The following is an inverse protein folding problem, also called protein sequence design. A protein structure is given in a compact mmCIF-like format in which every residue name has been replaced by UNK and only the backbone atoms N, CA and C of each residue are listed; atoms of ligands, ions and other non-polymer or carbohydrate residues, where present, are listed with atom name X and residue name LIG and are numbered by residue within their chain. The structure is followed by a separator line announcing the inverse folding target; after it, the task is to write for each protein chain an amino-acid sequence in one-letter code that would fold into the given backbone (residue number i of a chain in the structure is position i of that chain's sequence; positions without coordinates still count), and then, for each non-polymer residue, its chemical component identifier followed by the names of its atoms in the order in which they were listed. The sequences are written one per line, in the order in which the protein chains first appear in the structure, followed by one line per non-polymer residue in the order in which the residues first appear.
data_IF_340573498232
#
_entry.id   IF_340573498232
#
_cell.length_a   1.000
_cell.length_b   1.000
_cell.length_c   1.000
_cell.angle_alpha   90.00
_cell.angle_beta   90.00
_cell.angle_gamma   90.00
#
_symmetry.space_group_name_H-M   'P 1'
#
loop_
_entity.id
_entity.type
_entity.pdbx_description
1 polymer ?
#
# COMPACT_ATOMS: atom_id res chain seq x y z
N UNK A 1 -20.07 17.19 -0.16
CA UNK A 1 -20.05 15.75 0.08
C UNK A 1 -20.37 15.71 2.00
N UNK A 2 -21.03 14.67 2.37
CA UNK A 2 -21.22 14.42 3.77
C UNK A 2 -20.99 12.80 3.91
N UNK A 3 -21.81 11.83 2.58
CA UNK A 3 -21.79 10.35 2.99
C UNK A 3 -20.79 9.78 2.08
N UNK A 4 -19.97 9.47 2.86
CA UNK A 4 -18.80 8.05 2.10
C UNK A 4 -19.33 6.99 2.12
N UNK A 5 -19.42 6.05 1.14
CA UNK A 5 -19.29 4.95 1.12
C UNK A 5 -17.86 4.19 0.72
N UNK A 6 -17.56 3.51 1.70
CA UNK A 6 -16.25 2.70 2.46
C UNK A 6 -16.10 1.37 1.99
N UNK A 7 -15.47 0.37 1.05
CA UNK A 7 -15.20 -0.75 0.56
C UNK A 7 -13.80 -1.12 0.70
N UNK A 8 -13.70 -2.16 1.72
CA UNK A 8 -12.33 -2.44 1.98
C UNK A 8 -12.14 -1.88 3.68
N UNK A 9 -12.64 -2.41 4.19
CA UNK A 9 -12.38 -2.05 5.88
C UNK A 9 -11.07 -3.43 6.47
N UNK A 10 -10.13 -3.02 5.95
CA UNK A 10 -8.64 -3.99 6.32
C UNK A 10 -7.74 -3.14 7.67
N UNK A 11 -6.97 -3.20 7.58
CA UNK A 11 -5.82 -2.59 8.60
C UNK A 11 -5.76 -1.14 8.34
N UNK A 12 -5.74 -0.80 7.10
CA UNK A 12 -5.73 0.70 6.58
C UNK A 12 -7.28 1.69 6.64
N UNK A 13 -7.94 0.69 6.24
CA UNK A 13 -9.26 0.99 5.92
C UNK A 13 -9.86 1.26 7.31
N UNK A 14 -9.59 0.40 8.15
CA UNK A 14 -10.13 0.82 9.38
C UNK A 14 -9.90 2.15 10.20
N UNK A 15 -8.20 2.83 10.12
CA UNK A 15 -8.20 3.56 10.70
C UNK A 15 -8.49 5.15 9.46
N UNK A 16 -8.62 4.76 8.32
CA UNK A 16 -9.37 6.12 7.09
C UNK A 16 -10.72 6.18 7.95
N UNK A 17 -11.50 4.97 7.72
CA UNK A 17 -12.72 5.29 8.31
C UNK A 17 -13.05 6.06 9.60
N UNK A 18 -12.26 6.10 10.71
CA UNK A 18 -11.75 6.60 11.59
C UNK A 18 -11.44 8.09 11.56
N UNK A 19 -10.84 7.98 10.86
CA UNK A 19 -10.21 9.81 10.33
C UNK A 19 -11.45 10.77 9.83
N UNK A 20 -12.41 10.14 8.87
CA UNK A 20 -13.51 10.49 7.98
C UNK A 20 -14.38 10.60 8.96
N UNK A 21 -14.79 9.98 10.16
CA UNK A 21 -15.75 10.05 10.93
C UNK A 21 -15.48 11.29 12.30
N UNK A 22 -14.30 11.26 12.62
CA UNK A 22 -13.75 12.31 13.21
C UNK A 22 -13.57 13.72 12.39
N UNK A 23 -14.02 13.73 11.16
CA UNK A 23 -14.15 15.01 10.69
C UNK A 23 -15.69 14.71 10.12
N UNK A 24 -16.46 14.38 11.00
CA UNK A 24 -17.80 14.80 9.92
C UNK A 24 -18.48 14.10 9.29
N UNK A 25 -18.36 13.02 8.55
CA UNK A 25 -18.76 12.48 7.76
C UNK A 25 -19.28 11.11 7.92
N UNK A 26 -20.59 10.98 7.09
CA UNK A 26 -21.09 9.95 7.98
C UNK A 26 -20.75 8.57 6.66
N UNK A 27 -20.24 7.79 7.54
CA UNK A 27 -19.48 6.47 6.81
C UNK A 27 -20.56 5.52 7.09
N UNK A 28 -20.48 5.13 5.19
CA UNK A 28 -20.82 3.35 5.08
C UNK A 28 -20.24 1.96 4.79
N UNK A 29 -20.01 1.31 5.71
CA UNK A 29 -19.09 0.58 5.05
C UNK A 29 -19.10 -1.05 4.21
N UNK A 30 -18.77 -1.04 3.64
CA UNK A 30 -18.62 -2.79 3.18
C UNK A 30 -17.76 -3.85 3.69
N UNK A 31 -17.18 -4.88 4.04
CA UNK A 31 -16.51 -5.86 4.29
C UNK A 31 -16.88 -7.13 4.09
N UNK A 32 -16.16 -8.13 3.87
CA UNK A 32 -16.71 -9.21 3.57
C UNK A 32 -17.09 -10.23 4.98
N UNK A 33 -16.55 -9.65 5.94
CA UNK A 33 -16.80 -10.48 7.08
C UNK A 33 -17.26 -9.26 8.24
N UNK A 34 -17.79 -9.07 8.65
CA UNK A 34 -18.73 -8.28 9.70
C UNK A 34 -17.97 -8.30 10.76
N UNK A 35 -17.90 -9.92 11.46
CA UNK A 35 -16.99 -9.59 12.46
C UNK A 35 -15.84 -8.56 12.96
N UNK A 36 -14.79 -9.18 12.01
CA UNK A 36 -13.53 -8.37 11.69
C UNK A 36 -13.84 -6.38 11.98
N UNK A 37 -15.08 -6.19 11.68
CA UNK A 37 -14.95 -4.98 11.85
C UNK A 37 -16.26 -4.22 12.90
N UNK A 38 -16.70 -4.86 13.78
CA UNK A 38 -17.61 -5.03 14.39
C UNK A 38 -17.16 -3.68 15.80
N UNK A 39 -15.49 -3.14 15.43
CA UNK A 39 -15.21 -2.10 16.10
C UNK A 39 -15.59 -0.63 15.78
N UNK A 40 -15.41 -0.66 14.75
CA UNK A 40 -15.66 0.77 13.56
C UNK A 40 -17.16 0.42 13.41
N UNK A 41 -18.09 -0.39 13.81
CA UNK A 41 -19.77 -0.33 13.69
C UNK A 41 -19.65 0.25 15.03
N UNK A 42 -19.16 -0.30 16.04
CA UNK A 42 -19.44 0.11 17.43
C UNK A 42 -19.27 1.91 17.88
N UNK A 43 -17.96 2.41 16.99
CA UNK A 43 -17.90 3.74 16.62
C UNK A 43 -18.48 4.24 16.05
N UNK A 44 -19.30 3.69 15.15
CA UNK A 44 -20.53 4.85 14.42
C UNK A 44 -20.34 4.66 12.88
N UNK A 45 -19.67 3.73 12.56
CA UNK A 45 -19.70 3.10 11.02
C UNK A 45 -21.17 2.46 10.36
N UNK A 46 -21.94 3.03 9.42
CA UNK A 46 -23.04 1.91 9.51
C UNK A 46 -22.66 0.98 8.19
N UNK A 47 -22.86 -0.50 8.79
CA UNK A 47 -22.55 -1.52 7.85
C UNK A 47 -23.80 -1.84 7.54
N UNK A 48 -23.04 -2.43 6.05
CA UNK A 48 -23.89 -2.91 5.12
C UNK A 48 -23.73 -3.99 4.71
N UNK A 49 -24.30 -5.29 4.02
CA UNK A 49 -24.05 -6.76 3.91
C UNK A 49 -23.36 -6.88 2.91
N UNK A 50 -23.91 -5.90 1.41
CA UNK A 50 -23.55 -5.63 0.02
C UNK A 50 -23.02 -4.43 -0.52
N UNK A 51 -21.64 -4.71 -1.54
CA UNK A 51 -21.84 -3.33 -1.63
C UNK A 51 -22.32 -2.30 -2.31
N UNK A 52 -23.44 -2.96 -2.98
CA UNK A 52 -24.54 -1.88 -3.60
C UNK A 52 -25.36 -1.02 -2.73
N UNK A 53 -25.72 -1.87 -1.32
CA UNK A 53 -26.13 -1.21 -0.55
C UNK A 53 -25.48 -0.31 0.14
N UNK A 54 -24.43 -0.32 0.29
CA UNK A 54 -23.03 0.26 1.05
C UNK A 54 -22.75 1.68 0.27
N UNK A 55 -23.12 1.60 -1.03
CA UNK A 55 -22.57 2.56 -1.52
C UNK A 55 -24.12 3.63 -2.13
N UNK A 56 -24.66 2.92 -2.29
CA UNK A 56 -26.15 3.42 -2.38
C UNK A 56 -26.81 5.19 -1.71
N UNK A 57 -26.57 6.01 -2.73
CA UNK A 57 -26.73 7.40 -2.05
C UNK A 57 -25.69 8.29 -1.82
N UNK A 58 -24.40 7.63 -1.74
CA UNK A 58 -23.55 8.63 -0.97
C UNK A 58 -22.98 9.30 -1.81
N UNK A 59 -22.01 10.30 -2.01
CA UNK A 59 -21.53 11.50 -2.48
C UNK A 59 -19.58 11.13 -3.01
N UNK A 60 -19.74 10.13 -2.41
CA UNK A 60 -18.30 9.92 -2.59
C UNK A 60 -18.67 8.15 -2.49
N UNK A 61 -17.30 7.23 -2.77
CA UNK A 61 -17.36 6.17 -2.50
C UNK A 61 -15.31 5.75 -2.46
N UNK A 62 -15.00 5.47 -1.54
CA UNK A 62 -13.58 4.98 -1.38
C UNK A 62 -13.42 3.31 -1.84
N UNK A 63 -12.70 3.24 -2.21
CA UNK A 63 -12.31 1.75 -2.22
C UNK A 63 -10.70 1.54 -1.73
N UNK A 64 -10.08 0.58 -0.73
CA UNK A 64 -8.87 -0.20 -0.47
C UNK A 64 -9.09 -1.30 -0.16
N UNK A 65 -7.99 -2.04 -1.45
CA UNK A 65 -8.54 -3.69 -0.98
C UNK A 65 -6.97 -4.40 -1.43
N UNK A 66 -7.50 -5.73 -1.14
CA UNK A 66 -5.64 -6.04 -1.57
C UNK A 66 -4.89 -6.09 -2.88
N UNK A 67 -5.66 -7.16 -3.96
CA UNK A 67 -5.34 -6.63 -4.88
C UNK A 67 -5.96 -6.27 -6.81
N UNK A 68 -4.96 -5.74 -7.63
CA UNK A 68 -5.68 -5.08 -8.68
C UNK A 68 -7.08 -6.47 -9.09
N UNK A 69 -7.35 -7.42 -9.22
CA UNK A 69 -8.68 -8.09 -8.95
C UNK A 69 -9.50 -7.59 -7.92
N UNK A 70 -9.47 -7.57 -7.01
CA UNK A 70 -10.44 -7.17 -5.68
C UNK A 70 -10.73 -6.13 -6.16
N UNK A 71 -9.83 -4.88 -7.39
CA UNK A 71 -10.48 -3.79 -7.15
C UNK A 71 -11.61 -3.73 -8.69
N UNK A 72 -11.16 -4.46 -9.72
CA UNK A 72 -11.64 -5.35 -10.94
C UNK A 72 -13.64 -6.02 -10.14
N UNK A 73 -13.30 -6.64 -9.33
CA UNK A 73 -14.41 -7.07 -8.53
C UNK A 73 -15.52 -6.07 -7.77
N UNK A 74 -14.56 -4.94 -7.14
CA UNK A 74 -15.54 -4.21 -6.51
C UNK A 74 -16.01 -3.03 -7.44
N UNK A 75 -15.44 -2.62 -8.34
CA UNK A 75 -15.47 -2.02 -9.54
C UNK A 75 -16.98 -2.48 -10.82
N UNK A 76 -16.43 -3.20 -11.13
CA UNK A 76 -17.27 -3.51 -12.45
C UNK A 76 -18.22 -5.01 -12.56
N UNK A 77 -18.39 -5.84 -11.10
CA UNK A 77 -19.09 -6.92 -10.83
C UNK A 77 -20.73 -5.94 -11.13
N UNK A 78 -21.88 -6.74 -11.12
CA UNK A 78 -23.53 -6.29 -11.11
C UNK A 78 -23.94 -5.55 -9.82
N UNK A 79 -23.45 -6.15 -8.91
CA UNK A 79 -23.61 -5.69 -7.59
C UNK A 79 -22.33 -4.63 -7.11
N UNK A 80 -21.44 -4.21 -8.18
CA UNK A 80 -20.22 -3.43 -8.15
C UNK A 80 -20.74 -2.00 -7.89
N UNK A 81 -19.03 -0.94 -7.69
CA UNK A 81 -19.26 0.41 -7.44
C UNK A 81 -20.48 0.97 -8.82
N UNK A 82 -19.64 0.59 -9.95
CA UNK A 82 -20.48 1.57 -11.33
C UNK A 82 -21.46 1.40 -11.28
N UNK A 83 -22.42 0.14 -11.06
CA UNK A 83 -23.58 0.22 -11.34
C UNK A 83 -24.57 0.60 -10.90
N UNK A 84 -23.75 0.96 -9.45
CA UNK A 84 -24.80 0.92 -7.84
C UNK A 84 -25.03 2.43 -7.08
N UNK A 85 -24.08 3.29 -7.93
CA UNK A 85 -23.88 4.70 -7.54
C UNK A 85 -24.80 5.54 -8.71
N UNK A 86 -25.16 6.47 -7.62
CA UNK A 86 -26.02 8.05 -9.13
C UNK A 86 -24.87 8.65 -9.50
N UNK A 87 -25.55 9.19 -10.63
CA UNK A 87 -24.77 10.18 -11.85
C UNK A 87 -24.17 11.06 -10.44
N UNK A 88 -22.69 11.75 -10.95
CA UNK A 88 -22.21 12.85 -10.05
C UNK A 88 -21.36 12.53 -8.92
N UNK A 89 -21.77 10.87 -8.72
CA UNK A 89 -20.61 10.46 -7.47
C UNK A 89 -19.09 10.49 -7.77
N UNK A 90 -17.92 10.77 -6.58
CA UNK A 90 -16.78 10.12 -6.92
C UNK A 90 -16.97 8.97 -6.56
N UNK A 91 -15.95 8.14 -7.03
CA UNK A 91 -15.22 7.04 -7.29
C UNK A 91 -13.77 7.18 -7.04
N UNK A 92 -13.45 6.93 -5.57
CA UNK A 92 -11.53 7.02 -5.52
C UNK A 92 -11.02 5.84 -4.53
N UNK A 93 -9.99 4.89 -5.89
CA UNK A 93 -9.42 4.13 -5.15
C UNK A 93 -8.49 4.57 -4.63
N UNK A 94 -8.39 4.04 -3.88
CA UNK A 94 -6.84 4.37 -2.56
C UNK A 94 -5.99 3.33 -3.11
N UNK A 95 -6.54 1.68 -3.57
CA UNK A 95 -5.46 1.18 -3.09
C UNK A 95 -4.43 1.06 -4.12
N UNK A 96 -3.20 0.42 -3.99
CA UNK A 96 -2.03 0.59 -4.37
C UNK A 96 -2.49 -0.80 -5.70
N UNK A 97 -2.78 0.12 -6.84
CA UNK A 97 -3.30 -1.26 -7.99
C UNK A 97 -2.46 -0.96 -9.57
N UNK A 98 -2.94 -1.24 -10.50
CA UNK A 98 -2.20 -1.27 -11.94
C UNK A 98 -3.05 0.31 -12.49
N UNK A 99 -1.84 1.16 -13.07
CA UNK A 99 -2.26 2.35 -13.84
C UNK A 99 -3.43 2.28 -14.70
N UNK A 100 -3.06 1.03 -15.72
CA UNK A 100 -4.16 0.70 -16.50
C UNK A 100 -5.83 0.44 -16.59
N UNK A 101 -6.11 -0.26 -14.68
CA UNK A 101 -6.91 -0.38 -14.22
C UNK A 101 -7.69 0.85 -13.61
N UNK A 102 -6.82 1.15 -13.38
CA UNK A 102 -6.99 3.08 -13.25
C UNK A 102 -7.33 4.23 -14.34
N UNK A 103 -7.14 3.98 -15.29
CA UNK A 103 -7.73 4.35 -16.72
C UNK A 103 -8.84 3.66 -17.20
N UNK A 104 -9.08 2.67 -17.06
CA UNK A 104 -10.23 1.64 -17.53
C UNK A 104 -11.29 2.10 -16.40
N UNK A 105 -11.42 2.29 -15.02
CA UNK A 105 -11.91 2.86 -14.24
C UNK A 105 -12.35 4.34 -14.61
N UNK A 106 -11.42 4.98 -14.52
CA UNK A 106 -11.52 6.44 -15.34
C UNK A 106 -12.73 6.78 -16.60
N UNK A 107 -12.71 5.70 -17.55
CA UNK A 107 -13.31 5.97 -18.64
C UNK A 107 -14.73 5.38 -18.75
N UNK A 108 -14.77 4.32 -17.82
CA UNK A 108 -15.92 3.44 -17.35
C UNK A 108 -17.12 4.66 -16.34
N UNK A 109 -16.36 5.18 -15.57
CA UNK A 109 -16.87 6.12 -14.53
C UNK A 109 -17.59 7.01 -15.73
N UNK A 110 -16.67 7.82 -16.20
CA UNK A 110 -16.74 9.24 -17.25
C UNK A 110 -18.24 8.47 -18.26
N UNK A 111 -18.40 7.27 -18.20
CA UNK A 111 -19.43 7.22 -19.69
C UNK A 111 -20.93 6.67 -18.83
N UNK A 112 -20.31 6.91 -16.93
CA UNK A 112 -21.83 6.84 -16.63
C UNK A 112 -21.96 8.51 -15.50
N UNK A 113 -21.29 9.48 -16.04
CA UNK A 113 -21.56 10.65 -16.03
C UNK A 113 -21.15 10.91 -14.10
N UNK A 114 -20.01 9.60 -14.09
CA UNK A 114 -19.36 9.38 -12.34
C UNK A 114 -17.80 10.31 -12.64
N UNK A 115 -17.47 10.13 -11.68
CA UNK A 115 -15.92 11.25 -11.61
C UNK A 115 -15.05 10.42 -10.63
N UNK A 116 -14.33 9.89 -11.18
CA UNK A 116 -13.14 8.67 -10.74
C UNK A 116 -11.84 9.14 -10.19
N UNK A 117 -11.14 9.12 -9.57
CA UNK A 117 -9.55 9.25 -9.26
C UNK A 117 -9.29 8.05 -8.48
N UNK A 118 -7.95 7.38 -9.04
CA UNK A 118 -6.90 6.93 -8.61
C UNK A 118 -5.93 7.60 -7.32
N UNK A 119 -5.75 7.53 -6.60
CA UNK A 119 -5.53 7.95 -5.25
C UNK A 119 -4.74 7.23 -4.01
N UNK A 120 -4.04 6.14 -4.42
CA UNK A 120 -2.83 5.26 -3.17
C UNK A 120 -2.28 5.85 -2.57
N UNK A 121 -1.98 5.24 -1.31
CA UNK A 121 -1.44 6.00 -0.55
C UNK A 121 0.34 5.44 -0.09
N UNK A 122 1.00 6.44 0.39
CA UNK A 122 1.97 6.22 1.72
C UNK A 122 2.12 6.70 2.99
N UNK A 123 2.63 6.15 3.80
CA UNK A 123 2.63 6.46 5.10
C UNK A 123 2.21 5.58 5.99
N UNK A 124 2.03 3.78 5.68
CA UNK A 124 1.79 2.49 6.30
C UNK A 124 0.91 2.89 7.32
N UNK A 125 0.60 2.16 7.99
CA UNK A 125 -0.67 1.63 9.14
C UNK A 125 -0.65 2.63 10.07
N UNK A 126 0.80 3.57 10.37
CA UNK A 126 0.77 4.53 11.51
C UNK A 126 0.53 5.91 10.91
N UNK A 127 0.71 5.98 9.53
CA UNK A 127 -0.24 7.14 9.13
C UNK A 127 -1.43 7.00 8.75
N UNK A 128 -2.13 5.98 8.19
CA UNK A 128 -3.48 5.88 8.40
C UNK A 128 -3.83 5.98 9.34
N UNK A 129 -3.68 5.37 10.85
CA UNK A 129 -3.91 5.71 12.31
C UNK A 129 -3.88 7.11 12.85
N UNK A 130 -3.19 7.88 12.09
CA UNK A 130 -2.99 9.51 12.85
C UNK A 130 -3.66 10.44 12.11
N UNK A 131 -3.91 10.23 10.93
CA UNK A 131 -4.34 10.93 9.62
C UNK A 131 -3.25 11.90 9.16
N UNK A 132 -1.82 11.07 9.04
CA UNK A 132 -0.99 11.80 8.12
C UNK A 132 -0.38 10.98 7.07
N UNK A 133 -1.38 10.42 6.10
CA UNK A 133 -1.17 9.53 4.45
C UNK A 133 -0.59 10.69 3.87
N UNK A 134 0.37 10.54 3.03
CA UNK A 134 0.49 11.02 1.60
C UNK A 134 -0.29 10.29 0.64
N UNK A 135 -1.30 11.19 0.35
CA UNK A 135 -2.12 10.73 -0.63
C UNK A 135 -1.64 11.20 -2.43
N UNK A 136 -1.98 10.59 -3.37
CA UNK A 136 -1.12 10.90 -4.89
C UNK A 136 -2.12 10.74 -5.40
N UNK A 137 -2.94 12.10 -6.07
CA UNK A 137 -4.00 11.92 -6.85
C UNK A 137 -3.57 11.79 -8.30
N UNK A 138 -4.09 10.99 -8.94
CA UNK A 138 -4.50 11.32 -10.96
C UNK A 138 -5.99 11.28 -10.94
N UNK A 139 -6.25 12.14 -11.95
CA UNK A 139 -7.20 12.41 -12.72
C UNK A 139 -7.82 13.46 -13.52
N UNK A 140 -8.82 14.38 -12.75
CA UNK A 140 -9.29 15.66 -13.51
C UNK A 140 -9.39 16.19 -12.14
N UNK A 141 -8.50 17.57 -12.54
CA UNK A 141 -7.76 18.65 -11.48
C UNK A 141 -8.94 19.12 -10.75
N UNK A 142 -10.44 19.18 -11.46
CA UNK A 142 -11.20 19.98 -10.45
C UNK A 142 -12.18 18.97 -9.70
N UNK A 143 -12.14 18.15 -9.64
CA UNK A 143 -12.64 16.58 -9.01
C UNK A 143 -11.66 16.30 -8.00
N UNK A 144 -10.51 16.12 -8.43
CA UNK A 144 -9.15 16.20 -6.92
C UNK A 144 -10.07 17.47 -6.39
N UNK A 145 -9.75 18.93 -6.41
CA UNK A 145 -10.32 20.06 -5.49
C UNK A 145 -11.46 19.78 -4.54
N UNK A 146 -12.66 19.02 -5.38
CA UNK A 146 -13.65 19.12 -4.87
C UNK A 146 -13.35 18.42 -3.58
N UNK A 147 -12.56 17.13 -4.31
CA UNK A 147 -12.56 15.93 -2.71
C UNK A 147 -11.36 15.98 -2.05
N UNK A 148 -10.53 17.11 -1.95
CA UNK A 148 -9.76 17.84 -0.43
C UNK A 148 -10.08 17.52 0.45
N UNK A 149 -11.59 17.94 0.73
CA UNK A 149 -11.88 17.50 2.23
C UNK A 149 -11.74 16.37 2.61
N UNK A 150 -11.99 15.54 1.77
CA UNK A 150 -11.89 13.44 1.77
C UNK A 150 -10.50 13.09 2.22
N UNK A 151 -9.69 13.61 1.43
CA UNK A 151 -8.10 13.73 1.61
C UNK A 151 -7.65 14.10 3.25
N UNK A 152 -7.60 15.62 3.27
CA UNK A 152 -7.37 16.19 4.75
C UNK A 152 -7.91 15.28 5.74
N UNK A 153 -8.90 14.60 5.88
CA UNK A 153 -9.89 13.73 6.58
C UNK A 153 -8.77 12.68 7.15
N UNK A 154 -7.70 12.22 6.14
CA UNK A 154 -6.87 10.90 6.39
C UNK A 154 -5.69 11.19 6.21
N UNK A 155 -5.13 12.41 5.33
CA UNK A 155 -3.74 12.81 4.71
C UNK A 155 -3.25 14.45 5.12
N UNK A 156 -1.78 14.86 5.23
CA UNK A 156 -1.37 15.76 5.35
C UNK A 156 -0.58 16.46 4.24
N UNK A 157 -0.50 15.31 3.28
CA UNK A 157 0.10 15.58 2.07
C UNK A 157 -0.31 14.84 1.03
N UNK A 158 -1.04 15.81 0.38
CA UNK A 158 -2.13 15.56 -0.87
C UNK A 158 -1.59 16.12 -2.13
N UNK A 159 -0.90 15.48 -3.05
CA UNK A 159 0.03 15.71 -4.31
C UNK A 159 -1.44 15.57 -5.34
N UNK A 160 -1.84 16.18 -6.53
CA UNK A 160 -1.91 16.03 -7.73
C UNK A 160 -1.38 15.50 -8.74
N UNK A 161 -1.37 14.36 -9.35
CA UNK A 161 0.00 13.52 -10.33
C UNK A 161 -0.16 14.03 -11.71
N UNK A 162 -1.73 14.52 -11.79
CA UNK A 162 -2.24 14.71 -13.19
C UNK A 162 -3.12 13.81 -13.48
N UNK A 163 -3.21 13.48 -14.66
CA UNK A 163 -4.43 12.57 -15.17
C UNK A 163 -4.73 10.95 -14.54
N UNK A 164 -5.47 11.05 -14.71
CA UNK A 164 -5.73 8.99 -14.18
C UNK A 164 -4.53 8.48 -14.52
N UNK A 165 -4.25 7.15 -13.73
CA UNK A 165 -3.28 6.26 -13.55
C UNK A 165 -1.86 7.08 -12.89
N UNK A 166 -1.96 8.25 -13.40
CA UNK A 166 -0.40 9.04 -12.45
C UNK A 166 -0.35 8.74 -11.48
N UNK A 167 -1.41 9.06 -10.04
CA UNK A 167 -1.36 8.36 -8.65
C UNK A 167 -0.77 7.28 -8.63
N UNK A 168 -1.33 5.85 -9.36
CA UNK A 168 -0.79 4.87 -9.17
C UNK A 168 0.72 4.70 -9.85
N UNK A 169 0.95 5.23 -11.18
CA UNK A 169 2.53 5.47 -11.61
C UNK A 169 3.52 6.11 -10.58
N UNK A 170 3.62 7.20 -9.64
CA UNK A 170 3.59 7.77 -9.21
C UNK A 170 4.11 7.08 -7.42
N UNK A 171 2.97 6.30 -7.22
CA UNK A 171 2.93 5.23 -6.19
C UNK A 171 3.82 3.93 -6.90
N UNK A 172 3.75 3.38 -7.84
CA UNK A 172 4.40 2.86 -8.25
C UNK A 172 6.51 2.97 -8.21
N UNK A 173 6.54 4.13 -8.55
CA UNK A 173 7.81 4.89 -8.60
C UNK A 173 8.19 4.60 -7.00
N UNK A 174 7.45 5.21 -6.14
CA UNK A 174 8.05 5.15 -4.67
C UNK A 174 8.15 3.65 -4.01
N UNK A 175 7.33 3.26 -4.82
CA UNK A 175 7.78 1.38 -4.23
C UNK A 175 8.62 0.62 -4.57
N UNK A 176 9.46 1.32 -5.89
CA UNK A 176 10.58 0.86 -6.44
C UNK A 176 12.07 1.61 -5.88
N UNK A 177 11.79 2.58 -5.17
CA UNK A 177 12.59 3.35 -4.31
C UNK A 177 12.60 2.54 -2.69
N UNK A 178 11.13 2.13 -2.09
CA UNK A 178 11.39 1.55 -1.27
C UNK A 178 11.87 0.27 -1.20
N UNK A 179 11.71 -0.30 -2.40
CA UNK A 179 12.34 -1.68 -2.61
C UNK A 179 13.87 -1.74 -2.41
N UNK A 180 14.77 -0.78 -2.93
CA UNK A 180 16.09 -0.65 -3.23
C UNK A 180 16.76 -0.18 -1.87
N UNK A 181 15.73 0.64 -1.08
CA UNK A 181 15.99 1.32 0.20
C UNK A 181 15.85 -0.10 1.12
N UNK A 182 15.20 -0.36 1.41
CA UNK A 182 15.16 -1.64 2.45
C UNK A 182 16.31 -3.09 2.19
N UNK A 183 16.18 -3.01 0.84
CA UNK A 183 17.08 -4.13 0.43
C UNK A 183 18.53 -3.69 0.87
N UNK A 184 19.05 -2.57 0.42
CA UNK A 184 20.65 -2.01 0.99
C UNK A 184 20.51 -1.86 3.22
N UNK A 185 19.39 -1.69 3.38
CA UNK A 185 19.31 -1.72 4.69
C UNK A 185 19.46 -3.29 5.42
N UNK A 186 19.07 -4.19 4.74
CA UNK A 186 19.04 -5.59 5.19
C UNK A 186 20.46 -6.23 4.75
N UNK A 187 21.23 -5.95 3.68
CA UNK A 187 21.98 -5.90 3.14
C UNK A 187 23.51 -5.85 4.19
N UNK A 188 23.34 -3.99 4.42
CA UNK A 188 24.43 -3.82 5.03
C UNK A 188 24.36 -4.64 6.92
N UNK A 189 22.89 -4.93 7.06
CA UNK A 189 22.80 -5.25 8.57
C UNK A 189 23.67 -6.82 8.49
N UNK A 190 23.09 -7.55 7.16
CA UNK A 190 23.82 -8.54 7.22
C UNK A 190 25.41 -9.22 7.72
N UNK A 191 25.90 -8.00 6.28
CA UNK A 191 27.66 -7.68 6.54
C UNK A 191 27.92 -7.47 7.69
N UNK A 192 27.59 -6.16 8.27
CA UNK A 192 28.10 -5.93 9.56
C UNK A 192 28.07 -7.36 10.52
N UNK A 193 27.08 -7.92 10.61
CA UNK A 193 26.99 -8.99 11.62
C UNK A 193 27.88 -10.21 11.02
N UNK A 194 28.29 -10.18 9.90
CA UNK A 194 29.30 -11.14 9.09
C UNK A 194 30.89 -10.73 10.19
N UNK A 195 30.88 -9.46 9.88
CA UNK A 195 31.99 -8.75 9.79
C UNK A 195 32.59 -8.58 11.60
N UNK A 196 31.34 -9.14 12.39
CA UNK A 196 31.64 -8.90 13.75
C UNK A 196 31.18 -7.66 14.40
N UNK A 197 30.85 -6.68 13.48
CA UNK A 197 30.46 -5.30 14.31
C UNK A 197 29.48 -5.65 14.92
N UNK A 198 29.51 -4.76 16.04
CA UNK A 198 28.01 -3.74 16.94
C UNK A 198 27.23 -3.08 15.73
N UNK A 199 26.11 -3.96 15.03
CA UNK A 199 25.16 -3.70 14.21
C UNK A 199 24.59 -2.38 14.58
N UNK A 200 24.23 -2.43 16.11
CA UNK A 200 22.98 -1.44 16.43
C UNK A 200 23.97 0.05 16.62
N UNK A 201 25.64 -0.10 17.09
CA UNK A 201 26.10 0.90 16.55
C UNK A 201 26.52 1.45 15.02
N UNK A 202 26.65 0.46 14.47
CA UNK A 202 26.94 0.79 13.30
C UNK A 202 25.71 1.59 12.60
N UNK A 203 24.58 1.05 12.82
CA UNK A 203 23.23 1.68 12.55
C UNK A 203 23.85 3.44 12.72
N UNK A 204 23.56 3.56 14.30
CA UNK A 204 23.57 4.39 14.66
C UNK A 204 24.54 5.88 14.17
N UNK A 205 25.71 4.92 13.68
CA UNK A 205 26.51 5.94 13.16
C UNK A 205 26.56 6.51 11.78
N UNK A 206 26.11 5.38 10.85
CA UNK A 206 25.79 6.06 9.63
C UNK A 206 24.16 6.17 8.99
N UNK A 207 23.27 6.70 10.50
CA UNK A 207 21.67 7.33 10.02
C UNK A 207 21.78 8.47 9.53
N UNK A 208 22.36 9.21 10.49
CA UNK A 208 22.66 10.84 10.10
C UNK A 208 23.22 11.37 8.90
N UNK A 209 23.99 10.49 8.16
CA UNK A 209 24.89 10.66 6.92
C UNK A 209 24.06 10.55 5.68
N UNK A 210 25.17 10.26 4.82
CA UNK A 210 24.20 9.78 3.04
C UNK A 210 23.19 8.34 3.17
N UNK A 211 23.83 7.29 4.09
CA UNK A 211 23.19 6.53 4.15
C UNK A 211 21.59 6.06 4.82
N UNK A 212 21.47 7.46 5.57
CA UNK A 212 20.17 7.66 5.96
C UNK A 212 18.59 7.48 5.20
N UNK A 213 17.82 6.91 5.47
CA UNK A 213 16.68 6.39 4.72
C UNK A 213 15.14 6.42 5.91
N UNK A 214 14.23 6.92 5.22
CA UNK A 214 12.56 6.53 6.05
C UNK A 214 13.08 5.22 6.35
N UNK A 215 13.28 4.02 5.22
CA UNK A 215 12.88 2.78 5.42
C UNK A 215 14.35 2.38 6.58
N UNK A 216 15.36 2.56 6.62
CA UNK A 216 16.35 2.66 7.64
C UNK A 216 16.09 3.28 9.02
N UNK A 217 15.06 4.19 9.29
CA UNK A 217 14.90 4.65 10.28
C UNK A 217 13.22 3.27 10.85
N UNK A 218 12.67 3.11 9.98
CA UNK A 218 11.38 2.25 10.29
C UNK A 218 11.56 0.74 10.59
N UNK A 219 12.34 0.79 9.99
CA UNK A 219 12.41 -1.39 9.56
C UNK A 219 14.17 -1.29 10.20
N UNK A 220 15.14 -0.72 10.28
CA UNK A 220 15.98 -1.37 11.74
C UNK A 220 15.81 -1.34 12.83
N UNK A 221 15.53 -1.28 13.46
CA UNK A 221 14.51 -1.10 14.78
C UNK A 221 13.98 -2.76 15.11
N UNK A 222 12.68 -2.66 14.13
CA UNK A 222 12.30 -4.22 14.32
C UNK A 222 13.03 -5.23 14.27
N UNK A 223 13.62 -5.30 13.17
CA UNK A 223 15.03 -5.97 12.87
C UNK A 223 15.82 -6.49 14.04
N UNK A 224 16.67 -5.38 14.88
CA UNK A 224 17.05 -5.93 16.20
C UNK A 224 16.28 -6.77 16.89
N UNK A 225 15.28 -6.04 17.02
CA UNK A 225 14.15 -7.02 17.88
C UNK A 225 13.61 -8.07 17.53
N UNK A 226 13.76 -8.15 16.31
CA UNK A 226 13.22 -9.66 15.94
C UNK A 226 11.61 -9.88 15.35
N UNK A 227 11.50 -8.34 15.19
CA UNK A 227 9.81 -7.46 15.77
C UNK A 227 9.33 -7.59 13.72
N UNK A 228 8.98 -9.05 13.33
CA UNK A 228 8.41 -9.22 12.24
C UNK A 228 6.76 -9.13 11.60
N UNK A 229 6.20 -8.31 12.77
CA UNK A 229 4.39 -7.83 12.89
C UNK A 229 4.95 -7.03 11.38
N UNK A 230 3.27 -7.52 10.75
CA UNK A 230 3.54 -6.66 9.29
C UNK A 230 2.61 -5.47 9.70
N UNK A 231 3.32 -4.14 9.21
CA UNK A 231 2.96 -2.39 9.07
C UNK A 231 2.60 -2.95 7.74
N UNK A 232 3.22 -3.49 6.45
CA UNK A 232 3.09 -3.47 5.19
C UNK A 232 3.71 -5.27 4.66
N UNK A 233 2.67 -6.35 4.53
CA UNK A 233 2.90 -7.62 3.99
C UNK A 233 3.90 -7.53 2.71
N UNK A 234 4.94 -8.76 3.03
CA UNK A 234 5.32 -9.49 1.97
C UNK A 234 4.75 -9.52 0.88
N UNK A 235 3.61 -10.45 0.87
CA UNK A 235 2.39 -10.56 -0.35
C UNK A 235 2.12 -9.61 -0.93
N UNK A 236 1.95 -8.30 -0.14
CA UNK A 236 1.59 -6.72 -0.77
C UNK A 236 2.88 -5.89 -1.46
N UNK A 237 3.70 -6.26 -1.14
CA UNK A 237 5.22 -5.67 -1.43
C UNK A 237 5.46 -6.61 -3.02
N UNK A 238 5.77 -7.80 -2.36
CA UNK A 238 5.48 -8.57 -4.30
C UNK A 238 4.67 -8.30 -5.28
N UNK A 239 3.02 -7.57 -4.86
CA UNK A 239 2.42 -7.39 -5.68
C UNK A 239 2.83 -6.07 -6.20
N UNK A 240 3.18 -4.61 -5.44
CA UNK A 240 3.55 -3.68 -5.90
C UNK A 240 4.34 -4.05 -6.95
N UNK A 241 5.57 -4.52 -6.27
CA UNK A 241 7.21 -4.92 -7.39
C UNK A 241 6.64 -5.47 -8.80
N UNK A 242 5.98 -5.89 -8.30
CA UNK A 242 5.31 -6.79 -10.48
C UNK A 242 4.63 -5.99 -10.96
N UNK A 243 3.86 -5.13 -10.54
CA UNK A 243 3.12 -3.78 -11.02
C UNK A 243 3.99 -3.02 -11.72
N UNK A 244 5.26 -2.73 -10.79
CA UNK A 244 6.12 -1.86 -11.42
C UNK A 244 7.06 -2.49 -12.50
N UNK A 245 7.25 -3.76 -12.59
CA UNK A 245 8.14 -4.29 -13.35
C UNK A 245 7.65 -4.88 -14.58
N UNK A 246 6.18 -4.33 -14.52
CA UNK A 246 5.05 -4.87 -15.75
C UNK A 246 4.77 -3.95 -16.61
N UNK A 247 4.85 -2.40 -15.74
CA UNK A 247 4.39 -1.40 -16.71
C UNK A 247 5.51 -0.83 -17.16
N UNK A 248 7.11 -0.84 -16.29
CA UNK A 248 8.04 -0.78 -17.00
C UNK A 248 8.84 -1.52 -18.21
N UNK A 249 8.60 -2.64 -18.13
CA UNK A 249 8.80 -3.76 -19.40
C UNK A 249 7.94 -3.26 -20.49
N UNK A 250 6.39 -3.18 -19.98
CA UNK A 250 5.81 -2.36 -21.42
C UNK A 250 6.53 -1.06 -22.18
N UNK A 251 6.96 -0.43 -21.52
CA UNK A 251 7.82 0.55 -22.32
C UNK A 251 9.27 0.18 -22.51
N UNK A 252 10.05 -1.45 -22.46
CA UNK A 252 11.38 -1.16 -22.70
C UNK A 252 12.53 -0.96 -21.40
N UNK A 253 12.22 -0.41 -20.54
CA UNK A 253 12.53 0.05 -19.02
C UNK A 253 12.74 -1.45 -18.11
N UNK A 254 13.94 -1.38 -18.24
CA UNK A 254 14.90 -2.49 -16.79
C UNK A 254 15.00 -1.84 -15.99
N UNK A 255 14.67 -2.57 -14.66
CA UNK A 255 14.53 -2.20 -13.43
C UNK A 255 15.28 -3.63 -12.76
N UNK A 256 16.69 -2.97 -12.90
CA UNK A 256 17.59 -4.50 -12.53
C UNK A 256 17.38 -4.26 -10.80
N UNK A 257 17.81 -3.41 -10.14
CA UNK A 257 17.31 -3.53 -8.61
C UNK A 257 16.22 -3.91 -7.92
N UNK A 258 15.51 -3.52 -8.89
CA UNK A 258 13.65 -4.38 -8.19
C UNK A 258 13.79 -5.46 -8.91
N UNK A 259 14.50 -5.82 -10.22
CA UNK A 259 13.84 -7.51 -10.23
C UNK A 259 14.52 -8.18 -9.15
N UNK A 260 15.56 -7.97 -8.83
CA UNK A 260 16.69 -8.67 -7.88
C UNK A 260 15.58 -8.67 -6.77
N UNK A 261 15.31 -7.71 -6.07
CA UNK A 261 14.71 -7.43 -4.55
C UNK A 261 13.11 -8.48 -4.81
N UNK A 262 12.51 -7.98 -5.81
CA UNK A 262 11.66 -9.12 -6.26
C UNK A 262 11.80 -10.32 -6.01
N UNK A 263 12.82 -10.88 -6.50
CA UNK A 263 13.41 -12.41 -6.80
C UNK A 263 13.99 -13.14 -5.09
N UNK A 264 14.13 -12.14 -4.28
CA UNK A 264 14.29 -12.13 -3.10
C UNK A 264 12.99 -12.32 -1.80
N UNK A 265 12.32 -11.56 -2.47
CA UNK A 265 10.80 -11.78 -1.74
C UNK A 265 9.99 -13.26 -1.89
N UNK A 266 10.10 -13.36 -3.07
CA UNK A 266 9.20 -14.01 -3.96
C UNK A 266 9.79 -15.93 -3.10
N UNK A 267 11.24 -15.56 -3.20
CA UNK A 267 11.64 -16.52 -2.62
C UNK A 267 11.41 -16.59 -0.57
N UNK A 268 11.30 -15.99 -0.44
CA UNK A 268 10.26 -15.83 1.10
C UNK A 268 9.26 -15.74 1.55
N UNK A 269 8.47 -15.46 0.16
CA UNK A 269 6.62 -15.76 0.35
C UNK A 269 6.37 -17.50 -0.05
N UNK A 270 7.77 -18.17 -1.18
CA UNK A 270 7.95 -19.36 -1.38
C UNK A 270 7.79 -20.54 0.26
N UNK A 271 8.42 -19.82 0.96
CA UNK A 271 9.39 -20.47 2.03
C UNK A 271 7.87 -20.34 3.19
N UNK A 272 6.49 -19.79 2.90
CA UNK A 272 5.65 -19.22 3.96
C UNK A 272 5.40 -17.61 4.58
N UNK A 273 6.70 -16.66 4.28
CA UNK A 273 6.54 -15.53 5.21
C UNK A 273 6.26 -14.49 4.34
N UNK A 274 5.28 -14.61 3.06
CA UNK A 274 3.76 -13.80 2.26
C UNK A 274 3.47 -13.18 3.88
N UNK A 275 2.77 -13.36 4.82
CA UNK A 275 1.75 -13.31 5.73
C UNK A 275 3.56 -11.98 7.34
N UNK A 276 4.02 -12.04 6.83
CA UNK A 276 5.31 -11.42 7.82
C UNK A 276 5.45 -10.05 7.04
N UNK A 277 5.86 -8.64 7.85
CA UNK A 277 6.44 -7.91 7.43
C UNK A 277 7.24 -7.78 6.50
N UNK A 278 7.68 -6.22 5.72
CA UNK A 278 8.66 -6.58 4.39
C UNK A 278 9.71 -6.47 4.90
N UNK A 279 10.06 -5.78 6.47
CA UNK A 279 11.39 -6.35 7.33
C UNK A 279 12.25 -7.59 7.41
N UNK A 280 11.17 -8.78 7.15
CA UNK A 280 11.96 -9.96 7.53
C UNK A 280 12.63 -10.62 5.92
N UNK A 281 12.90 -9.35 5.31
CA UNK A 281 13.66 -9.42 3.99
C UNK A 281 15.06 -9.92 5.09
N UNK A 282 15.64 -9.21 5.73
CA UNK A 282 16.62 -9.57 6.78
C UNK A 282 16.72 -11.45 7.02
N UNK A 283 15.82 -11.90 6.78
CA UNK A 283 15.85 -13.84 6.85
C UNK A 283 16.57 -14.29 5.44
N UNK A 284 16.40 -13.59 4.88
CA UNK A 284 16.68 -13.99 3.29
C UNK A 284 18.39 -14.10 3.56
N UNK A 285 18.92 -12.65 3.53
CA UNK A 285 20.45 -12.35 4.21
C UNK A 285 20.95 -13.34 5.01
N UNK A 286 20.40 -13.27 5.82
CA UNK A 286 20.64 -14.33 7.40
C UNK A 286 20.89 -16.02 7.47
N UNK A 287 20.38 -16.18 6.00
CA UNK A 287 20.35 -17.92 5.39
C UNK A 287 21.66 -17.93 4.52
N UNK A 288 21.80 -16.48 3.58
CA UNK A 288 23.24 -16.38 2.57
C UNK A 288 24.53 -16.95 3.57
N UNK A 289 24.49 -15.99 4.76
CA UNK A 289 25.43 -16.39 5.52
C UNK A 289 26.01 -17.45 6.21
N UNK A 290 24.52 -18.49 6.51
CA UNK A 290 25.04 -19.86 7.12
C UNK A 290 25.31 -20.62 5.95
N UNK A 291 24.39 -20.53 4.98
CA UNK A 291 25.14 -21.76 3.95
C UNK A 291 26.81 -21.11 3.35
N UNK A 292 27.26 -20.42 3.07
CA UNK A 292 28.99 -20.17 2.99
C UNK A 292 29.58 -20.48 4.51
N UNK A 293 29.24 -20.40 5.64
CA UNK A 293 29.64 -21.31 6.27
C UNK A 293 30.07 -22.57 6.09
N UNK A 294 28.52 -23.02 6.25
CA UNK A 294 28.56 -24.65 6.01
C UNK A 294 29.80 -25.04 5.17
N UNK A 295 29.32 -24.52 3.78
CA UNK A 295 30.76 -24.94 2.69
C UNK A 295 31.85 -24.48 2.87
N UNK A 296 32.46 -23.38 3.52
CA UNK A 296 34.01 -23.39 4.21
C UNK A 296 34.13 -23.96 5.41
N UNK A 297 33.04 -24.69 5.59
CA UNK A 297 33.93 -25.76 6.87
C UNK A 297 33.85 -27.21 6.35
N UNK A 298 32.91 -27.28 4.92
CA UNK A 298 32.99 -28.75 4.36
C UNK A 298 34.56 -28.43 3.56
N UNK A 299 34.85 -27.62 2.82
CA UNK A 299 36.22 -27.30 2.12
C UNK A 299 37.41 -27.64 2.55
N UNK A 300 37.21 -27.55 4.41
CA UNK A 300 38.85 -27.26 5.06
C UNK A 300 38.25 -28.61 5.83
N UNK A 301 37.91 -29.71 5.24
CA UNK A 301 38.29 -31.48 5.69
C UNK A 301 38.78 -32.12 4.04
#
# INVERSE_FOLDING_TARGET
MKKIGFVGVGIMGKSMVRNLMKNDFEVSIFARNKEKVLDVISEGANFYPTIKECVSGCDAVITIVGFPKDVEEVYFEENGILENVKEGTYVIDMTTSSPKLAVEIFEKAKEKGLKALDAPVTGGDIGAKNGTLTILVGGEEEDYKACLPIFQAMGTNIHYEGKAGFGQHTKLANQIMIAGAISGVCEAMAYAKDKGLDVKKMLDSVSTGAAGSKQLELVSPKILEEDFAPGFFIKHFIKDMKLAKEEALADNVNLDILSKVLENYEELEREGFGDLGTQALIKHYNKQLKFIYEDCIRTKK
#
